data_IF_760497812706
#
_entry.id   IF_760497812706
#
_cell.length_a   1.000
_cell.length_b   1.000
_cell.length_c   1.000
_cell.angle_alpha   90.00
_cell.angle_beta   90.00
_cell.angle_gamma   90.00
#
_symmetry.space_group_name_H-M   'P 1'
#
loop_
_entity.id
_entity.type
_entity.pdbx_description
1 polymer ?
#
# COMPACT_ATOMS: atom_id res chain seq x y z
N UNK A 1 -0.42 -21.33 2.49
CA UNK A 1 -1.12 -20.34 2.34
C UNK A 1 -1.55 -19.89 1.04
N UNK A 2 -3.06 -19.67 1.03
CA UNK A 2 -3.69 -19.01 0.04
C UNK A 2 -2.73 -18.19 -1.01
N UNK A 3 -2.46 -18.19 -1.83
CA UNK A 3 -1.75 -17.41 -2.89
C UNK A 3 -2.63 -16.29 -3.47
N UNK A 4 -4.16 -16.40 -3.36
CA UNK A 4 -5.21 -15.70 -3.89
C UNK A 4 -5.19 -14.57 -3.22
N UNK A 5 -5.74 -13.34 -3.61
CA UNK A 5 -6.04 -11.70 -2.60
C UNK A 5 -7.73 -12.37 -2.47
N UNK A 6 -7.74 -11.71 -1.43
CA UNK A 6 -8.97 -11.99 -0.82
C UNK A 6 -10.35 -10.85 -1.52
N UNK A 7 -9.20 -9.70 -1.58
CA UNK A 7 -9.94 -7.94 -2.41
C UNK A 7 -8.59 -7.35 -3.19
N UNK A 8 -9.13 -7.05 -4.18
CA UNK A 8 -7.99 -6.39 -5.10
C UNK A 8 -8.60 -5.39 -5.56
N UNK A 9 -7.95 -3.95 -5.47
CA UNK A 9 -8.64 -2.68 -6.11
C UNK A 9 -6.92 -1.90 -6.53
N UNK A 10 -7.57 -1.24 -7.61
CA UNK A 10 -6.83 0.49 -8.23
C UNK A 10 -7.32 1.76 -8.41
N UNK A 11 -6.30 2.25 -7.82
CA UNK A 11 -6.78 3.86 -7.80
C UNK A 11 -6.08 4.20 -9.26
N UNK A 12 -5.99 5.85 -9.14
CA UNK A 12 -5.35 6.62 -9.85
C UNK A 12 -3.40 6.60 -9.20
N UNK A 13 -3.51 6.15 -8.41
CA UNK A 13 -2.01 6.22 -7.31
C UNK A 13 -1.22 5.03 -7.33
N UNK A 14 -2.17 3.85 -6.88
CA UNK A 14 -1.96 2.53 -6.59
C UNK A 14 -2.49 1.49 -6.90
N UNK A 15 -2.14 0.10 -6.79
CA UNK A 15 -2.49 -1.09 -6.56
C UNK A 15 -2.81 -1.77 -5.35
N UNK A 16 -3.55 -2.30 -4.86
CA UNK A 16 -3.56 -2.72 -3.57
C UNK A 16 -4.35 -4.41 -3.60
N UNK A 17 -4.03 -4.90 -2.86
CA UNK A 17 -4.30 -6.82 -2.25
C UNK A 17 -4.51 -6.64 -0.86
N UNK A 18 -6.01 -7.24 -0.59
CA UNK A 18 -5.93 -7.44 0.83
C UNK A 18 -5.99 -9.16 0.83
N UNK A 19 -5.06 -9.81 1.44
CA UNK A 19 -4.57 -11.91 1.97
C UNK A 19 -5.51 -11.78 3.20
N UNK A 20 -5.47 -13.27 3.99
CA UNK A 20 -5.96 -13.24 5.07
C UNK A 20 -5.11 -12.99 6.27
N UNK A 21 -4.00 -12.46 6.00
CA UNK A 21 -2.60 -11.98 6.70
C UNK A 21 -1.75 -10.68 6.32
N UNK A 22 -2.42 -10.15 5.28
CA UNK A 22 -0.98 -9.67 4.86
C UNK A 22 -1.85 -8.05 4.02
N UNK A 23 -1.22 -7.32 3.67
CA UNK A 23 -1.80 -6.25 2.97
C UNK A 23 -1.10 -5.52 1.95
N UNK A 24 -1.00 -5.59 0.83
CA UNK A 24 -0.21 -5.21 -0.23
C UNK A 24 -0.56 -4.15 -0.76
N UNK A 25 0.51 -3.20 -1.20
CA UNK A 25 0.79 -1.98 -1.59
C UNK A 25 1.69 -1.92 -2.73
N UNK A 26 1.26 -1.50 -4.14
CA UNK A 26 2.06 -1.72 -5.16
C UNK A 26 2.07 -0.13 -5.79
N UNK A 27 3.17 0.74 -6.35
CA UNK A 27 3.30 1.74 -6.97
C UNK A 27 2.72 0.92 -8.57
N UNK A 28 1.95 2.50 -9.35
CA UNK A 28 1.58 1.65 -10.42
C UNK A 28 2.78 1.59 -11.65
N UNK A 29 3.16 1.05 -12.98
CA UNK A 29 3.40 1.23 -13.52
C UNK A 29 3.44 1.98 -14.98
N UNK A 30 3.64 2.82 -15.76
CA UNK A 30 3.46 3.68 -16.63
C UNK A 30 2.32 3.05 -17.83
N UNK A 31 2.36 1.75 -17.78
CA UNK A 31 1.39 1.43 -18.54
C UNK A 31 0.20 0.50 -17.83
N UNK A 32 0.27 1.27 -16.65
CA UNK A 32 -0.92 0.85 -15.92
C UNK A 32 -1.54 2.07 -15.60
N UNK A 33 -0.34 3.52 -15.81
CA UNK A 33 -1.38 4.88 -15.34
C UNK A 33 -2.69 4.72 -16.33
N UNK A 34 -3.93 5.98 -15.67
CA UNK A 34 -5.20 5.96 -16.26
C UNK A 34 -5.20 7.28 -16.90
N UNK A 35 -6.45 7.53 -17.49
CA UNK A 35 -6.30 8.77 -18.18
C UNK A 35 -7.08 9.55 -17.02
N UNK A 36 -6.23 10.81 -16.95
CA UNK A 36 -6.70 11.86 -16.53
C UNK A 36 -7.50 12.70 -17.06
N UNK A 37 -7.58 14.35 -16.67
CA UNK A 37 -8.30 15.65 -17.21
C UNK A 37 -7.66 15.69 -18.61
N UNK A 38 -8.13 15.80 -19.90
CA UNK A 38 -7.89 16.28 -21.46
C UNK A 38 -7.18 14.39 -22.06
N UNK A 39 -7.51 13.61 -21.00
CA UNK A 39 -7.29 12.63 -22.09
C UNK A 39 -6.08 12.23 -22.38
N UNK A 40 -5.14 13.00 -21.21
CA UNK A 40 -3.81 12.48 -20.79
C UNK A 40 -3.45 11.52 -19.70
N UNK A 41 -2.78 10.35 -19.90
CA UNK A 41 -2.09 9.90 -18.46
C UNK A 41 -1.87 10.89 -17.21
N UNK A 42 -2.79 10.32 -16.11
CA UNK A 42 -2.04 10.52 -14.77
C UNK A 42 -1.48 9.83 -14.53
N UNK A 43 -0.29 10.97 -14.22
CA UNK A 43 1.42 10.52 -13.43
C UNK A 43 1.34 10.15 -11.95
N UNK A 44 1.34 9.03 -11.32
CA UNK A 44 0.94 9.66 -9.45
C UNK A 44 2.97 10.42 -9.03
N UNK A 45 2.27 11.43 -8.43
CA UNK A 45 3.55 12.26 -8.02
C UNK A 45 4.06 11.42 -7.45
N UNK A 46 5.36 10.94 -7.35
CA UNK A 46 6.10 10.07 -6.66
C UNK A 46 6.02 9.23 -6.45
N UNK A 47 4.65 8.03 -7.15
CA UNK A 47 4.60 7.02 -6.41
C UNK A 47 5.30 5.93 -5.88
N UNK A 48 6.19 5.94 -6.41
CA UNK A 48 7.36 4.74 -6.03
C UNK A 48 8.13 5.51 -4.54
N UNK A 49 8.48 6.77 -4.69
CA UNK A 49 9.29 7.42 -3.37
C UNK A 49 8.42 7.48 -2.37
N UNK A 50 7.02 7.62 -2.36
CA UNK A 50 6.15 7.53 -1.12
C UNK A 50 5.60 6.49 -0.59
N UNK A 51 5.84 5.33 -1.69
CA UNK A 51 5.68 4.14 -1.02
C UNK A 51 7.04 3.52 -0.21
N UNK A 52 7.95 3.75 -0.79
CA UNK A 52 9.44 3.80 0.04
C UNK A 52 9.33 4.10 1.45
N UNK A 53 9.00 5.81 1.20
CA UNK A 53 9.03 6.52 2.66
C UNK A 53 7.96 5.83 3.39
N UNK A 54 6.63 5.31 3.28
CA UNK A 54 6.06 4.70 4.10
C UNK A 54 6.72 3.31 5.03
N UNK A 55 7.26 2.70 3.75
CA UNK A 55 8.07 1.46 4.72
C UNK A 55 8.75 1.54 5.43
N UNK A 56 10.24 2.74 5.33
CA UNK A 56 10.77 3.41 5.94
C UNK A 56 9.98 4.02 7.33
N UNK A 57 9.23 5.06 6.94
CA UNK A 57 8.31 5.75 8.27
C UNK A 57 7.98 4.43 8.81
N UNK A 58 7.37 3.34 8.88
CA UNK A 58 6.41 2.14 9.63
C UNK A 58 7.65 1.85 10.56
N UNK A 59 8.78 1.34 9.91
CA UNK A 59 9.57 0.57 10.93
C UNK A 59 10.69 2.03 11.62
N UNK A 60 10.54 3.32 11.36
CA UNK A 60 11.13 4.01 11.74
C UNK A 60 10.30 4.30 13.47
N UNK A 61 8.84 4.53 13.20
CA UNK A 61 7.84 4.97 14.57
C UNK A 61 8.12 3.72 15.23
N UNK A 62 7.96 2.10 14.81
CA UNK A 62 7.71 1.11 15.32
C UNK A 62 9.19 1.46 15.94
N UNK A 63 10.50 1.18 15.44
CA UNK A 63 11.40 1.09 16.24
C UNK A 63 12.06 2.36 17.65
N UNK A 64 11.09 3.75 17.65
CA UNK A 64 11.27 4.67 18.31
C UNK A 64 10.13 4.81 19.39
N UNK A 65 9.34 4.18 19.24
CA UNK A 65 7.87 4.40 19.87
C UNK A 65 6.88 3.31 19.94
N UNK A 66 6.22 3.76 21.14
CA UNK A 66 4.97 2.34 21.25
C UNK A 66 3.84 2.45 20.92
N UNK A 67 3.64 3.41 19.88
CA UNK A 67 2.54 3.53 19.07
C UNK A 67 2.71 2.33 17.99
N UNK A 68 1.55 1.92 18.05
CA UNK A 68 0.57 0.80 17.09
C UNK A 68 0.76 1.04 16.04
N UNK A 69 1.80 0.49 14.90
CA UNK A 69 1.92 0.50 13.62
C UNK A 69 1.38 -0.86 13.01
N UNK A 70 1.35 -1.08 11.39
CA UNK A 70 1.28 -2.44 10.65
C UNK A 70 2.83 -2.80 11.12
N UNK A 71 3.06 -4.27 10.60
CA UNK A 71 4.60 -4.88 10.77
C UNK A 71 5.06 -4.47 9.34
N UNK A 72 6.06 -4.04 8.99
CA UNK A 72 6.44 -4.34 7.74
C UNK A 72 6.99 -5.66 7.75
N UNK A 73 6.33 -6.58 6.70
CA UNK A 73 6.85 -8.20 6.08
C UNK A 73 7.63 -7.55 4.82
N UNK A 74 7.48 -6.89 4.07
CA UNK A 74 8.56 -7.37 3.13
C UNK A 74 8.47 -5.73 1.86
N UNK A 75 9.15 -5.12 1.58
CA UNK A 75 9.26 -3.90 0.83
C UNK A 75 10.35 -4.23 -0.19
N UNK A 76 9.93 -4.33 -1.56
CA UNK A 76 11.20 -4.28 -2.30
C UNK A 76 10.49 -3.55 -3.62
N UNK A 77 11.78 -3.78 -5.00
CA UNK A 77 11.20 -3.71 -6.08
C UNK A 77 10.76 -4.76 -6.98
N UNK A 78 9.99 -4.37 -7.56
CA UNK A 78 9.19 -5.83 -8.48
C UNK A 78 9.80 -6.08 -9.90
N UNK A 79 9.83 -7.15 -10.63
CA UNK A 79 10.49 -7.43 -11.48
C UNK A 79 10.43 -5.99 -12.97
N UNK A 80 9.32 -5.61 -12.30
CA UNK A 80 8.58 -4.63 -13.62
C UNK A 80 8.73 -3.03 -12.93
N UNK A 81 9.57 -3.01 -12.38
CA UNK A 81 10.35 -1.59 -11.57
C UNK A 81 8.73 -0.67 -10.99
N UNK A 82 8.32 -1.53 -10.06
CA UNK A 82 7.25 -0.93 -9.60
C UNK A 82 7.88 -1.36 -7.77
N UNK A 83 7.53 -0.33 -6.91
CA UNK A 83 7.96 -0.34 -5.55
C UNK A 83 6.83 -1.30 -4.58
N UNK A 84 7.07 -2.57 -4.33
CA UNK A 84 5.63 -2.99 -3.55
C UNK A 84 6.30 -2.96 -1.80
N UNK A 85 5.35 -2.96 -1.21
CA UNK A 85 5.47 -3.03 0.40
C UNK A 85 4.11 -3.80 0.77
N UNK A 86 4.52 -4.88 1.77
CA UNK A 86 3.31 -5.77 2.19
C UNK A 86 3.67 -5.45 3.73
N UNK A 87 2.56 -5.21 4.05
CA UNK A 87 2.59 -5.27 5.72
C UNK A 87 1.28 -6.24 6.20
N UNK A 88 1.62 -6.42 7.61
CA UNK A 88 0.92 -6.85 8.37
C UNK A 88 -0.73 -6.48 8.32
N UNK A 89 -1.90 -7.61 8.05
CA UNK A 89 -2.87 -7.18 8.00
C UNK A 89 -3.35 -7.45 9.22
N UNK A 90 -4.17 -5.80 10.10
CA UNK A 90 -4.54 -5.86 11.07
C UNK A 90 -6.33 -5.99 11.16
N UNK A 91 -6.64 -6.73 11.96
CA UNK A 91 -7.99 -6.48 12.33
C UNK A 91 -8.60 -5.86 12.86
N UNK A 92 -9.47 -4.56 12.33
CA UNK A 92 -9.43 -3.43 13.53
C UNK A 92 -10.93 -2.85 13.04
N UNK A 93 -12.00 -1.99 12.93
CA UNK A 93 -12.83 -1.15 12.49
C UNK A 93 -12.01 0.33 12.23
N UNK A 94 -13.10 0.79 10.65
CA UNK A 94 -12.48 2.18 10.77
C UNK A 94 -13.29 3.05 12.09
N UNK A 95 -12.40 4.23 11.99
CA UNK A 95 -12.67 5.27 13.29
C UNK A 95 -14.58 5.23 13.11
N UNK A 96 -14.49 6.06 11.84
CA UNK A 96 -15.89 6.03 11.22
C UNK A 96 -16.96 5.28 11.38
N UNK A 97 -16.61 4.19 11.74
CA UNK A 97 -17.76 3.18 11.96
C UNK A 97 -17.09 2.74 13.68
N UNK A 98 -16.57 2.94 14.09
CA UNK A 98 -16.40 3.13 15.56
C UNK A 98 -17.53 3.30 16.82
N UNK A 99 -17.87 2.35 17.01
CA UNK A 99 -19.08 3.67 18.50
C UNK A 99 -17.93 4.24 19.42
N UNK A 100 -18.44 5.34 19.57
CA UNK A 100 -17.69 6.11 20.93
C UNK A 100 -17.67 5.27 22.31
N UNK A 101 -16.82 5.09 22.86
CA UNK A 101 -16.23 4.48 24.14
C UNK A 101 -16.58 5.15 25.16
#
# INVERSE_FOLDING_TARGET
>A
MSDEAIETWTTHEREYRIYKAKFYKRSLRPDEFRLGVGNKPYIPPLGFERLQNEAACLDYVRSKTNIPVPDTLEAYVDEGGSFVLVNKWLQGVRMSKASPA
#
